data_IF_259408560719
#
_entry.id   IF_259408560719
#
_cell.length_a   1.000
_cell.length_b   1.000
_cell.length_c   1.000
_cell.angle_alpha   90.00
_cell.angle_beta   90.00
_cell.angle_gamma   90.00
#
_symmetry.space_group_name_H-M   'P 1'
#
loop_
_entity.id
_entity.type
_entity.pdbx_description
1 polymer ?
#
# COMPACT_ATOMS: atom_id res chain seq x y z
N UNK A 1 4.91 -11.70 33.53
CA UNK A 1 4.97 -11.13 32.46
C UNK A 1 4.54 -11.27 31.51
N UNK A 2 3.24 -10.38 30.58
CA UNK A 2 2.81 -10.72 29.73
C UNK A 2 3.85 -10.45 28.54
N UNK A 3 4.02 -11.54 27.79
CA UNK A 3 5.15 -11.46 26.56
C UNK A 3 4.57 -11.26 25.41
N UNK A 4 4.93 -9.36 25.23
CA UNK A 4 4.33 -9.31 23.96
C UNK A 4 5.10 -9.64 22.71
N UNK A 5 4.56 -10.96 22.70
CA UNK A 5 5.38 -11.62 20.99
C UNK A 5 4.86 -10.86 19.74
N UNK A 6 5.41 -9.90 19.12
CA UNK A 6 4.73 -9.67 17.79
C UNK A 6 4.65 -10.84 16.91
N UNK A 7 3.30 -10.95 17.00
CA UNK A 7 2.97 -12.07 15.31
C UNK A 7 3.52 -11.79 14.13
N UNK A 8 5.02 -12.44 14.08
CA UNK A 8 5.65 -11.72 12.59
C UNK A 8 4.52 -12.64 11.68
N UNK A 9 4.16 -13.68 11.49
CA UNK A 9 3.29 -13.76 10.49
C UNK A 9 1.78 -13.11 10.55
N UNK A 10 1.36 -12.43 11.00
CA UNK A 10 0.32 -11.41 10.69
C UNK A 10 1.12 -10.15 10.26
N UNK A 11 2.24 -9.75 10.25
CA UNK A 11 3.09 -8.53 9.86
C UNK A 11 3.21 -8.94 8.38
N UNK A 12 3.52 -10.05 8.22
CA UNK A 12 3.49 -10.29 6.81
C UNK A 12 2.55 -11.10 5.70
N UNK A 13 1.41 -11.17 6.59
CA UNK A 13 -0.17 -11.09 6.10
C UNK A 13 -0.66 -9.54 5.76
N UNK A 14 -0.29 -9.16 6.46
CA UNK A 14 -0.97 -7.80 6.35
C UNK A 14 -0.05 -6.36 4.98
N UNK A 15 1.06 -7.17 5.13
CA UNK A 15 2.15 -6.70 4.03
C UNK A 15 1.37 -7.40 2.91
N UNK A 16 1.41 -8.50 2.71
CA UNK A 16 0.82 -8.79 1.63
C UNK A 16 -0.29 -8.56 0.98
N UNK A 17 -1.37 -8.55 1.84
CA UNK A 17 -2.98 -8.04 1.51
C UNK A 17 -2.77 -6.61 1.46
N UNK A 18 -2.28 -5.87 1.57
CA UNK A 18 -1.85 -3.93 1.46
C UNK A 18 -1.08 -4.46 -0.05
N UNK A 19 -0.21 -5.05 -0.47
CA UNK A 19 0.14 -5.34 -1.84
C UNK A 19 -1.21 -5.25 -2.72
N UNK A 20 -1.97 -6.58 -2.54
CA UNK A 20 -2.69 -6.68 -3.34
C UNK A 20 -3.95 -5.85 -3.28
N UNK A 21 -4.24 -5.29 -2.09
CA UNK A 21 -5.43 -4.31 -2.70
C UNK A 21 -4.52 -3.39 -3.74
N UNK A 22 -3.43 -2.71 -3.25
CA UNK A 22 -2.92 -1.99 -4.26
C UNK A 22 -3.10 -2.21 -5.51
N UNK A 23 -2.34 -3.20 -5.75
CA UNK A 23 -2.52 -3.96 -7.39
C UNK A 23 -3.92 -3.94 -7.20
N UNK A 24 -4.81 -4.45 -6.80
CA UNK A 24 -6.21 -4.73 -7.29
C UNK A 24 -7.12 -2.97 -7.69
N UNK A 25 -6.70 -2.22 -7.14
CA UNK A 25 -6.84 -0.99 -6.79
C UNK A 25 -6.56 -0.02 -8.19
N UNK A 26 -4.74 -0.29 -8.55
CA UNK A 26 -4.56 -0.13 -9.72
C UNK A 26 -5.56 -0.42 -10.91
N UNK A 27 -5.91 -2.17 -11.06
CA UNK A 27 -6.10 -2.32 -12.04
C UNK A 27 -7.47 -2.04 -12.18
N UNK A 28 -7.70 -1.75 -11.57
CA UNK A 28 -9.56 -1.05 -11.34
C UNK A 28 -9.36 0.18 -11.90
N UNK A 29 -8.95 0.87 -11.58
CA UNK A 29 -8.14 2.24 -12.39
C UNK A 29 -8.15 2.36 -13.47
N UNK A 30 -7.07 1.56 -13.96
CA UNK A 30 -7.27 1.09 -15.21
C UNK A 30 -8.10 0.59 -16.17
N UNK A 31 -8.61 -0.44 -15.56
CA UNK A 31 -10.31 -0.74 -16.71
C UNK A 31 -11.09 0.27 -16.58
N UNK A 32 -11.35 1.68 -15.58
CA UNK A 32 -11.97 2.14 -15.57
C UNK A 32 -11.35 3.67 -16.69
N UNK A 33 -9.78 3.56 -16.59
CA UNK A 33 -9.66 4.48 -18.02
C UNK A 33 -9.83 4.12 -19.25
N UNK A 34 -9.66 2.77 -19.15
CA UNK A 34 -9.59 2.02 -20.64
C UNK A 34 -11.20 2.20 -20.93
N UNK A 35 -12.48 1.75 -20.01
CA UNK A 35 -13.94 2.19 -20.56
C UNK A 35 -14.08 3.29 -20.47
N UNK A 36 -13.64 4.52 -19.95
CA UNK A 36 -13.88 5.96 -19.80
C UNK A 36 -13.56 6.59 -21.32
N UNK A 37 -12.53 5.84 -21.96
CA UNK A 37 -11.53 6.24 -23.34
C UNK A 37 -12.41 5.95 -24.36
N UNK A 38 -13.07 4.56 -24.24
CA UNK A 38 -13.71 4.21 -25.59
C UNK A 38 -15.03 5.26 -25.71
N UNK A 39 -15.71 5.90 -25.28
CA UNK A 39 -16.54 6.60 -24.76
C UNK A 39 -16.23 8.03 -24.88
N UNK A 40 -14.99 8.28 -24.77
CA UNK A 40 -14.53 9.66 -25.12
C UNK A 40 -14.53 10.69 -25.83
N UNK A 41 -14.56 9.61 -26.88
CA UNK A 41 -14.92 10.03 -28.41
C UNK A 41 -16.54 10.76 -28.61
N UNK A 42 -17.54 10.05 -28.06
CA UNK A 42 -18.68 11.03 -27.83
C UNK A 42 -18.55 11.96 -26.50
N UNK A 43 -17.86 12.33 -25.91
CA UNK A 43 -17.46 13.11 -24.63
C UNK A 43 -17.01 14.47 -25.42
N UNK A 44 -18.16 15.39 -25.02
CA UNK A 44 -17.68 17.00 -25.80
C UNK A 44 -16.88 17.69 -24.64
N UNK A 45 -16.15 18.57 -24.94
CA UNK A 45 -14.60 19.00 -24.77
C UNK A 45 -15.02 19.22 -23.09
N UNK A 46 -15.73 19.70 -22.33
CA UNK A 46 -16.43 20.04 -21.20
C UNK A 46 -15.72 18.57 -20.51
N UNK A 47 -16.54 17.60 -21.02
CA UNK A 47 -16.48 16.08 -20.41
C UNK A 47 -15.09 15.64 -20.56
N UNK A 48 -14.13 15.95 -21.66
CA UNK A 48 -12.50 15.48 -21.47
C UNK A 48 -12.22 16.36 -20.36
N UNK A 49 -11.81 17.76 -20.51
CA UNK A 49 -11.50 18.24 -19.46
C UNK A 49 -12.27 17.95 -17.78
N UNK A 50 -13.03 17.55 -17.69
CA UNK A 50 -13.30 16.73 -16.27
C UNK A 50 -12.58 15.60 -16.59
N UNK A 51 -12.78 14.68 -16.87
CA UNK A 51 -11.85 13.38 -16.98
C UNK A 51 -10.71 13.36 -16.55
N UNK A 52 -9.77 14.67 -17.24
CA UNK A 52 -8.51 14.86 -17.08
C UNK A 52 -8.09 15.47 -15.54
N UNK A 53 -9.15 16.24 -15.05
CA UNK A 53 -9.20 16.53 -13.70
C UNK A 53 -9.06 15.28 -12.93
N UNK A 54 -10.30 14.51 -13.16
CA UNK A 54 -10.49 13.22 -12.21
C UNK A 54 -9.29 12.41 -12.23
N UNK A 55 -8.81 12.26 -13.67
CA UNK A 55 -7.76 11.57 -13.74
C UNK A 55 -6.57 12.02 -13.43
N UNK A 56 -6.08 13.03 -13.01
CA UNK A 56 -5.05 13.53 -11.71
C UNK A 56 -5.14 13.22 -10.72
N UNK A 57 -6.32 13.02 -10.05
CA UNK A 57 -6.73 12.83 -8.73
C UNK A 57 -6.45 11.22 -8.19
N UNK A 58 -7.36 10.45 -9.03
CA UNK A 58 -7.52 9.04 -8.95
C UNK A 58 -5.55 8.28 -9.16
N UNK A 59 -4.89 9.21 -9.81
CA UNK A 59 -3.43 8.67 -10.02
C UNK A 59 -2.45 9.15 -9.01
N UNK A 60 -2.73 10.53 -8.54
CA UNK A 60 -2.11 11.09 -7.23
C UNK A 60 -2.72 10.21 -5.66
N UNK A 61 -3.83 9.78 -5.67
CA UNK A 61 -4.28 8.78 -4.80
C UNK A 61 -3.27 7.60 -4.87
N UNK A 62 -3.35 6.69 -6.26
CA UNK A 62 -2.96 5.33 -6.34
C UNK A 62 -1.36 5.48 -6.11
N UNK A 63 -1.00 6.64 -6.48
CA UNK A 63 0.44 6.67 -5.94
C UNK A 63 1.28 6.79 -4.51
N UNK A 64 -0.06 7.34 -3.52
CA UNK A 64 0.26 7.86 -2.31
C UNK A 64 0.00 6.57 -1.52
N UNK A 65 -0.85 5.52 -2.33
CA UNK A 65 -1.33 4.01 -1.54
C UNK A 65 -0.13 3.35 -1.82
N UNK A 66 0.77 3.31 -3.10
CA UNK A 66 2.17 2.57 -2.80
C UNK A 66 2.95 3.32 -2.42
N UNK A 67 2.91 4.60 -1.88
CA UNK A 67 4.15 5.15 -0.87
C UNK A 67 3.83 4.89 0.25
N UNK A 68 2.60 4.80 0.90
CA UNK A 68 1.80 4.61 2.40
C UNK A 68 2.31 2.82 2.45
N UNK A 69 2.29 1.94 1.57
CA UNK A 69 2.52 0.34 1.32
C UNK A 69 3.84 0.17 1.33
N UNK A 70 4.65 1.31 0.97
CA UNK A 70 6.34 1.26 1.31
C UNK A 70 6.65 1.31 2.64
N UNK A 71 6.18 2.96 2.85
CA UNK A 71 6.64 3.66 4.42
C UNK A 71 6.07 2.13 5.35
N UNK A 72 4.97 1.55 5.02
CA UNK A 72 4.32 0.36 6.11
C UNK A 72 5.19 -0.79 6.33
N UNK A 73 6.19 -0.95 4.92
CA UNK A 73 7.13 -2.33 4.80
C UNK A 73 8.28 -1.99 5.62
N UNK A 74 8.48 -0.84 5.86
CA UNK A 74 9.54 -0.15 6.14
C UNK A 74 9.59 -0.20 7.95
N UNK A 75 8.74 0.32 8.13
CA UNK A 75 8.26 0.68 9.47
C UNK A 75 7.82 -1.09 10.15
N UNK A 76 7.58 -1.93 9.48
CA UNK A 76 7.34 -3.11 10.13
C UNK A 76 8.58 -3.75 9.79
N UNK A 77 9.64 -3.70 9.23
CA UNK A 77 10.92 -4.43 9.12
C UNK A 77 11.46 -3.91 9.97
N UNK A 78 11.46 -2.12 10.41
CA UNK A 78 12.53 -1.73 11.83
C UNK A 78 11.93 -2.78 13.40
N UNK A 79 10.14 -2.25 13.01
CA UNK A 79 9.81 -3.02 14.14
C UNK A 79 10.72 -4.89 14.48
N UNK A 80 10.74 -5.22 13.30
CA UNK A 80 11.37 -7.05 13.47
C UNK A 80 12.59 -6.80 13.91
N UNK A 81 13.64 -5.94 13.70
CA UNK A 81 14.77 -5.52 13.95
C UNK A 81 15.28 -5.58 15.15
N UNK A 82 14.64 -4.42 15.72
CA UNK A 82 14.20 -3.67 16.76
C UNK A 82 14.07 -5.01 18.17
N UNK A 83 12.58 -5.81 17.90
CA UNK A 83 12.38 -6.75 18.55
C UNK A 83 13.51 -7.95 18.51
N UNK A 84 14.13 -8.31 17.02
CA UNK A 84 15.12 -9.68 17.23
C UNK A 84 16.56 -9.13 18.16
N UNK A 85 16.81 -7.84 17.97
CA UNK A 85 18.25 -7.07 18.28
C UNK A 85 17.81 -7.33 20.16
N UNK A 86 16.60 -6.78 20.57
CA UNK A 86 15.87 -6.64 22.36
C UNK A 86 16.10 -8.22 22.76
N UNK A 87 16.17 -9.29 22.15
CA UNK A 87 15.71 -10.48 22.62
C UNK A 87 16.96 -10.85 22.26
N UNK A 88 17.75 -10.96 21.65
CA UNK A 88 19.68 -11.19 21.51
C UNK A 88 20.38 -10.27 22.71
N UNK A 89 20.11 -9.38 23.45
CA UNK A 89 20.47 -8.99 24.43
C UNK A 89 20.32 -8.80 25.34
N UNK A 90 18.68 -9.52 25.31
CA UNK A 90 18.10 -9.99 26.53
C UNK A 90 18.82 -11.25 27.47
N UNK A 91 19.13 -12.54 25.87
CA UNK A 91 19.28 -13.38 26.10
C UNK A 91 21.05 -13.38 26.25
N UNK A 92 21.46 -12.10 26.18
CA UNK A 92 23.31 -12.00 26.34
C UNK A 92 23.07 -11.61 27.91
N UNK A 93 22.28 -11.03 28.60
CA UNK A 93 22.16 -10.42 29.65
C UNK A 93 21.76 -11.75 30.71
N UNK A 94 21.32 -12.79 30.64
CA UNK A 94 21.22 -13.71 31.51
C UNK A 94 22.48 -15.15 30.59
N UNK A 95 22.87 -14.53 29.82
CA UNK A 95 24.15 -16.02 29.16
C UNK A 95 25.73 -15.59 29.97
#
# INVERSE_FOLDING_TARGET
>A
MTTYTVQMEQVDYIVGEMNSITQQLNQTLADLDSQSKINLAEWTSDAQATYTQVKAQWDTAAADMTSKVAAAIQMLGQINEYYANGERQGVQLWA
#
